data_IF_021731649937
#
_entry.id   IF_021731649937
#
_cell.length_a   1.000
_cell.length_b   1.000
_cell.length_c   1.000
_cell.angle_alpha   90.00
_cell.angle_beta   90.00
_cell.angle_gamma   90.00
#
_symmetry.space_group_name_H-M   'P 1'
#
loop_
_entity.id
_entity.type
_entity.pdbx_description
1 polymer ?
#
# COMPACT_ATOMS: atom_id res chain seq x y z
N UNK A 1 -14.79 11.69 -10.51
CA UNK A 1 -15.18 12.25 -9.43
C UNK A 1 -13.79 12.92 -9.28
N UNK A 2 -14.07 14.21 -8.77
CA UNK A 2 -12.42 15.15 -8.44
C UNK A 2 -12.27 14.99 -7.43
N UNK A 3 -11.25 14.37 -6.41
CA UNK A 3 -11.28 14.40 -5.00
C UNK A 3 -10.65 15.85 -4.42
N UNK A 4 -11.12 16.06 -3.19
CA UNK A 4 -10.48 17.32 -3.00
C UNK A 4 -9.01 17.14 -1.97
N UNK A 5 -7.91 17.54 -1.89
CA UNK A 5 -6.93 17.84 -1.39
C UNK A 5 -7.01 16.91 -0.10
N UNK A 6 -7.98 17.32 0.63
CA UNK A 6 -8.00 16.39 2.19
C UNK A 6 -8.16 15.06 1.78
N UNK A 7 -9.17 14.83 1.46
CA UNK A 7 -9.92 13.36 0.97
C UNK A 7 -8.61 12.47 0.23
N UNK A 8 -8.02 13.34 -0.52
CA UNK A 8 -6.60 12.41 -1.39
C UNK A 8 -5.46 12.55 -0.36
N UNK A 9 -5.37 13.30 0.35
CA UNK A 9 -3.99 13.06 1.52
C UNK A 9 -4.62 12.17 2.04
N UNK A 10 -5.86 12.09 3.09
CA UNK A 10 -6.32 11.13 4.11
C UNK A 10 -6.26 9.73 3.38
N UNK A 11 -6.44 9.50 2.20
CA UNK A 11 -6.53 8.18 1.25
C UNK A 11 -5.13 7.82 1.49
N UNK A 12 -3.99 8.65 0.34
CA UNK A 12 -2.54 8.47 0.63
C UNK A 12 -1.65 8.49 1.51
N UNK A 13 -2.21 8.75 2.87
CA UNK A 13 -1.93 8.19 4.23
C UNK A 13 -1.97 7.18 4.49
N UNK A 14 -3.49 6.22 4.78
CA UNK A 14 -3.66 5.61 4.48
C UNK A 14 -3.18 4.21 3.94
N UNK A 15 -2.56 4.65 2.79
CA UNK A 15 -2.50 3.40 2.04
C UNK A 15 -1.26 3.14 2.31
N UNK A 16 0.04 4.45 2.72
CA UNK A 16 1.17 4.46 3.36
C UNK A 16 1.47 3.80 4.55
N UNK A 17 0.25 4.14 5.60
CA UNK A 17 0.42 2.86 6.43
C UNK A 17 0.34 1.58 6.65
N UNK A 18 -0.93 1.68 5.62
CA UNK A 18 -0.92 0.28 5.19
C UNK A 18 0.34 -1.08 4.54
N UNK A 19 0.83 -0.31 3.59
CA UNK A 19 2.17 -0.55 3.35
C UNK A 19 3.04 -1.00 4.03
N UNK A 20 3.55 0.20 4.61
CA UNK A 20 4.54 0.49 5.98
C UNK A 20 4.06 -0.50 6.59
N UNK A 21 2.52 -1.22 6.92
CA UNK A 21 2.70 -2.14 8.46
C UNK A 21 3.29 -3.86 7.58
N UNK A 22 2.36 -3.56 6.56
CA UNK A 22 2.55 -4.89 5.63
C UNK A 22 4.19 -5.03 5.69
N UNK A 23 5.36 -4.49 4.95
CA UNK A 23 6.47 -4.25 4.74
C UNK A 23 7.17 -4.71 6.48
N UNK A 24 6.87 -4.02 7.47
CA UNK A 24 6.89 -4.44 8.94
C UNK A 24 6.69 -6.03 8.95
N UNK A 25 5.62 -6.48 8.81
CA UNK A 25 5.35 -7.30 9.39
C UNK A 25 5.76 -8.87 8.35
N UNK A 26 5.73 -8.53 6.62
CA UNK A 26 6.40 -9.36 6.27
C UNK A 26 7.59 -9.74 5.75
N UNK A 27 7.72 -8.58 5.38
CA UNK A 27 8.94 -8.18 4.52
C UNK A 27 10.68 -7.84 5.38
N UNK A 28 10.10 -7.42 6.83
CA UNK A 28 10.96 -7.54 7.82
C UNK A 28 12.40 -6.34 7.59
N UNK A 29 12.10 -5.43 7.03
CA UNK A 29 12.68 -3.41 7.07
C UNK A 29 12.26 -3.35 8.79
N UNK A 30 13.16 -2.56 8.88
CA UNK A 30 12.77 -1.58 10.13
C UNK A 30 11.97 -0.60 9.63
N UNK A 31 11.33 -0.16 11.10
CA UNK A 31 10.26 1.18 10.97
C UNK A 31 10.64 2.17 9.83
N UNK A 32 11.65 2.82 9.49
CA UNK A 32 12.56 4.06 8.65
C UNK A 32 12.32 3.34 7.27
N UNK A 33 13.08 1.79 7.00
CA UNK A 33 12.80 1.38 5.66
C UNK A 33 11.35 1.47 5.19
N UNK A 34 10.41 0.91 6.21
CA UNK A 34 9.05 0.60 5.66
C UNK A 34 8.29 1.95 5.26
N UNK A 35 8.76 2.83 5.86
CA UNK A 35 8.11 4.33 5.80
C UNK A 35 8.51 5.09 5.05
N UNK A 36 9.98 4.86 4.28
CA UNK A 36 10.71 5.00 2.61
C UNK A 36 10.09 4.19 1.85
N UNK A 37 10.16 2.76 2.03
CA UNK A 37 9.45 2.19 1.05
C UNK A 37 7.77 2.49 0.62
N UNK A 38 7.20 3.35 1.54
CA UNK A 38 5.64 3.41 1.44
C UNK A 38 5.56 4.94 0.16
N UNK A 39 6.63 5.90 0.63
CA UNK A 39 6.74 7.03 -0.01
C UNK A 39 7.33 6.90 -1.30
N UNK A 40 7.83 5.76 -1.75
CA UNK A 40 8.44 5.24 -2.77
C UNK A 40 7.06 4.62 -3.68
N UNK A 41 6.64 3.65 -2.77
CA UNK A 41 5.44 3.24 -3.57
C UNK A 41 4.26 3.86 -4.00
N UNK A 42 3.67 4.66 -3.04
CA UNK A 42 2.86 5.74 -2.92
C UNK A 42 3.42 7.24 -2.56
N UNK A 43 3.85 7.51 -4.11
CA UNK A 43 4.27 8.99 -4.24
C UNK A 43 2.68 9.95 -4.32
N UNK A 44 3.15 11.03 -3.89
CA UNK A 44 1.90 12.66 -4.06
C UNK A 44 1.90 12.88 -5.45
N UNK A 45 0.66 12.59 -5.92
CA UNK A 45 0.11 12.98 -6.80
C UNK A 45 -0.67 14.16 -7.10
N UNK A 46 -0.22 15.47 -8.29
CA UNK A 46 -0.85 16.39 -8.03
C UNK A 46 -2.00 16.33 -8.64
N UNK A 47 -2.97 17.30 -8.55
CA UNK A 47 -4.36 18.09 -8.51
C UNK A 47 -4.69 17.00 -10.53
N UNK A 48 -3.80 17.51 -11.07
CA UNK A 48 -3.99 17.09 -12.77
C UNK A 48 -3.41 15.94 -12.74
N UNK A 49 -2.93 14.98 -11.93
CA UNK A 49 -2.45 13.67 -12.58
C UNK A 49 -3.51 12.80 -12.92
N UNK A 50 -3.47 12.27 -13.40
CA UNK A 50 -4.54 11.61 -14.58
C UNK A 50 -4.53 10.32 -13.43
N UNK A 51 -3.97 10.02 -12.93
CA UNK A 51 -4.30 8.84 -11.99
C UNK A 51 -4.28 9.16 -10.59
N UNK A 52 -4.47 10.38 -9.97
CA UNK A 52 -5.23 10.76 -8.61
C UNK A 52 -6.41 10.63 -8.42
N UNK A 53 -6.43 9.54 -7.33
CA UNK A 53 -7.45 9.26 -6.23
C UNK A 53 -8.00 8.16 -7.42
N UNK A 54 -7.59 7.03 -8.00
CA UNK A 54 -7.87 5.86 -8.41
C UNK A 54 -8.10 5.31 -7.38
N UNK A 55 -9.00 4.40 -6.64
CA UNK A 55 -9.56 3.38 -5.72
C UNK A 55 -9.04 1.90 -6.49
N UNK A 56 -8.04 1.42 -5.86
CA UNK A 56 -7.78 0.10 -6.15
C UNK A 56 -7.92 -0.21 -4.56
N UNK A 57 -8.88 -1.27 -4.64
CA UNK A 57 -9.49 -2.34 -3.34
C UNK A 57 -7.57 -2.77 -3.25
N UNK A 58 -7.16 -2.86 -2.12
CA UNK A 58 -5.95 -3.81 -1.65
C UNK A 58 -4.55 -3.46 -2.10
N UNK A 59 -4.49 -2.44 -2.72
CA UNK A 59 -3.22 -1.81 -3.79
C UNK A 59 -1.76 -1.97 -2.95
N UNK A 60 -1.98 -1.19 -1.39
CA UNK A 60 -0.86 -1.30 -0.70
C UNK A 60 -0.63 -2.47 -0.01
N UNK A 61 -1.40 -4.10 0.17
CA UNK A 61 -1.05 -5.17 0.10
C UNK A 61 -0.74 -6.15 -0.88
N UNK A 62 -0.84 -5.83 -1.97
CA UNK A 62 -0.88 -6.09 -3.63
C UNK A 62 0.68 -5.78 -3.55
N UNK A 63 0.93 -4.55 -3.58
CA UNK A 63 2.30 -3.93 -4.13
C UNK A 63 3.34 -4.22 -2.86
N UNK A 64 2.95 -4.53 -1.35
CA UNK A 64 3.95 -4.88 -0.66
C UNK A 64 3.99 -6.20 -1.03
N UNK A 65 3.25 -7.07 -1.26
CA UNK A 65 3.40 -8.73 -1.22
C UNK A 65 4.48 -8.70 -2.66
N UNK A 66 4.09 -7.93 -4.14
CA UNK A 66 5.00 -7.87 -4.73
C UNK A 66 6.36 -7.17 -4.68
N UNK A 67 6.08 -6.32 -3.75
CA UNK A 67 8.09 -5.94 -3.08
C UNK A 67 8.44 -6.67 -2.59
N UNK A 68 8.01 -8.04 -0.97
CA UNK A 68 8.94 -8.91 -0.71
C UNK A 68 8.76 -10.18 -1.24
N UNK A 69 7.86 -10.67 -2.25
CA UNK A 69 7.71 -12.28 -2.77
C UNK A 69 8.36 -12.17 -4.28
N UNK A 70 7.90 -11.20 -5.07
CA UNK A 70 7.90 -11.15 -6.27
C UNK A 70 6.74 -10.71 -7.17
N UNK A 71 6.70 -11.28 -8.44
CA UNK A 71 5.71 -10.78 -9.32
C UNK A 71 4.79 -12.33 -9.26
N UNK A 72 5.75 -13.40 -9.04
CA UNK A 72 5.04 -14.66 -9.03
C UNK A 72 4.45 -15.07 -7.53
N UNK A 73 4.12 -14.09 -6.54
CA UNK A 73 3.83 -14.62 -5.21
C UNK A 73 2.34 -14.88 -4.74
N UNK A 74 1.41 -15.04 -6.04
CA UNK A 74 0.24 -15.30 -5.70
C UNK A 74 0.09 -16.72 -6.10
N UNK A 75 1.46 -17.10 -6.71
CA UNK A 75 1.48 -18.69 -7.24
C UNK A 75 2.41 -19.12 -6.03
N UNK A 76 3.06 -18.66 -6.11
CA UNK A 76 3.99 -19.40 -4.79
C UNK A 76 3.35 -19.24 -2.92
N UNK A 77 2.63 -18.03 -3.00
CA UNK A 77 2.17 -17.84 -1.63
C UNK A 77 0.62 -17.76 -1.82
N UNK A 78 -0.05 -18.46 -2.25
CA UNK A 78 -1.55 -18.77 -2.34
C UNK A 78 -1.94 -18.16 -1.12
N UNK A 79 -1.78 -18.38 0.07
CA UNK A 79 -1.97 -17.57 1.52
C UNK A 79 -1.58 -16.28 1.89
N UNK A 80 -0.91 -15.41 1.02
CA UNK A 80 -1.04 -14.07 0.76
C UNK A 80 -2.04 -13.60 0.06
N UNK A 81 -2.57 -14.09 -0.78
CA UNK A 81 -3.36 -13.16 -2.00
C UNK A 81 -4.41 -12.09 -1.28
N UNK A 82 -4.85 -12.93 0.03
CA UNK A 82 -5.65 -11.80 0.83
C UNK A 82 -5.10 -11.72 2.00
N UNK A 83 -5.48 -10.50 2.39
CA UNK A 83 -4.67 -9.84 3.44
C UNK A 83 -5.37 -10.32 4.76
N UNK A 84 -4.60 -10.76 5.71
CA UNK A 84 -5.03 -10.66 7.18
C UNK A 84 -6.22 -9.99 7.87
N UNK A 85 -7.18 -10.81 8.75
CA UNK A 85 -8.34 -9.60 9.43
C UNK A 85 -7.65 -7.96 10.17
N UNK A 86 -6.29 -8.48 10.52
CA UNK A 86 -5.14 -7.68 11.19
C UNK A 86 -4.91 -6.52 10.54
N UNK A 87 -4.53 -6.32 9.28
CA UNK A 87 -4.59 -5.95 8.11
C UNK A 87 -5.69 -4.95 7.60
N UNK A 88 -6.56 -5.60 7.39
CA UNK A 88 -8.61 -5.03 7.47
C UNK A 88 -8.74 -4.22 8.54
N UNK A 89 -8.44 -4.65 10.06
CA UNK A 89 -8.23 -3.32 11.11
C UNK A 89 -7.51 -2.26 11.18
N UNK A 90 -6.65 -1.75 10.12
CA UNK A 90 -6.22 -0.40 10.13
C UNK A 90 -7.05 0.27 9.17
N UNK A 91 -7.98 0.38 8.64
CA UNK A 91 -9.43 0.94 8.84
C UNK A 91 -9.32 1.61 6.90
#
# INVERSE_FOLDING_TARGET
MTWSEAEYLDHLHAERRAFAWVMRHHGGPTPAGATEAALECHPYEPADHACRGLVFQDEAWHWAMLTIHGDRYTVEHPELVHPPSAYEALG
#
